data_IF_845770282148
#
_entry.id   IF_845770282148
#
_cell.length_a   1.000
_cell.length_b   1.000
_cell.length_c   1.000
_cell.angle_alpha   90.00
_cell.angle_beta   90.00
_cell.angle_gamma   90.00
#
_symmetry.space_group_name_H-M   'P 1'
#
loop_
_entity.id
_entity.type
_entity.pdbx_description
1 polymer ?
#
# COMPACT_ATOMS: atom_id res chain seq x y z
N UNK A 1 9.25 -4.34 -19.68
CA UNK A 1 8.02 -4.05 -18.94
C UNK A 1 8.22 -4.33 -17.73
N UNK A 2 8.53 -3.55 -16.75
CA UNK A 2 9.07 -3.78 -15.05
C UNK A 2 8.15 -2.89 -14.20
N UNK A 3 7.67 -1.57 -14.54
CA UNK A 3 8.20 -0.72 -13.44
C UNK A 3 7.09 -0.51 -12.57
N UNK A 4 6.09 -0.68 -12.61
CA UNK A 4 5.08 -0.99 -11.11
C UNK A 4 5.48 -1.84 -9.71
N UNK A 5 5.92 -3.04 -9.83
CA UNK A 5 6.67 -3.50 -8.58
C UNK A 5 7.76 -3.08 -8.10
N UNK A 6 8.74 -2.62 -9.06
CA UNK A 6 9.54 -1.52 -8.47
C UNK A 6 9.43 -0.15 -8.06
N UNK A 7 8.16 0.26 -7.93
CA UNK A 7 7.74 1.52 -7.66
C UNK A 7 7.39 1.40 -6.17
N UNK A 8 6.61 0.23 -5.96
CA UNK A 8 6.36 -0.47 -4.92
C UNK A 8 7.12 -1.18 -4.10
N UNK A 9 8.24 -1.41 -4.36
CA UNK A 9 9.35 -1.62 -3.71
C UNK A 9 10.55 -0.63 -2.95
N UNK A 10 10.59 0.50 -3.93
CA UNK A 10 11.26 1.67 -3.89
C UNK A 10 10.14 2.63 -2.82
N UNK A 11 8.65 2.36 -2.90
CA UNK A 11 7.86 3.13 -2.17
C UNK A 11 8.12 2.74 -0.57
N UNK A 12 8.07 1.36 -0.50
CA UNK A 12 8.07 0.55 0.82
C UNK A 12 9.56 1.16 1.17
N UNK A 13 10.69 1.02 0.82
CA UNK A 13 12.11 1.14 1.40
C UNK A 13 12.07 2.60 1.84
N UNK A 14 11.67 3.48 0.71
CA UNK A 14 11.96 5.16 1.06
C UNK A 14 10.80 5.35 2.04
N UNK A 15 9.74 5.31 1.85
CA UNK A 15 8.17 6.33 2.55
C UNK A 15 7.76 5.21 3.99
N UNK A 16 8.19 4.15 3.81
CA UNK A 16 7.82 3.33 4.86
C UNK A 16 8.72 2.78 6.12
N UNK A 17 10.43 2.35 5.59
CA UNK A 17 10.63 1.69 6.03
C UNK A 17 11.80 2.59 6.94
N UNK A 18 12.40 3.52 6.33
CA UNK A 18 13.05 4.49 6.36
C UNK A 18 12.77 5.67 7.19
N UNK A 19 11.45 5.71 6.92
CA UNK A 19 10.73 7.22 7.37
C UNK A 19 10.07 6.41 8.75
N UNK A 20 9.48 5.57 9.18
CA UNK A 20 8.59 5.17 9.81
C UNK A 20 9.57 3.98 10.99
N UNK A 21 10.74 3.61 10.81
CA UNK A 21 10.99 2.19 11.12
C UNK A 21 10.73 0.27 10.90
N UNK A 22 11.26 -0.13 10.53
CA UNK A 22 11.04 -1.78 10.14
C UNK A 22 10.00 -1.99 10.76
N UNK A 23 8.51 -2.33 10.10
CA UNK A 23 7.52 -3.29 10.37
C UNK A 23 7.50 -4.45 10.66
N UNK A 24 7.10 -5.18 11.87
CA UNK A 24 7.11 -6.42 12.88
C UNK A 24 6.57 -7.28 11.19
N UNK A 25 5.31 -6.77 10.83
CA UNK A 25 4.90 -7.63 10.07
C UNK A 25 3.81 -6.68 8.61
N UNK A 26 3.89 -6.91 7.65
CA UNK A 26 2.79 -6.02 6.49
C UNK A 26 1.69 -7.16 6.10
N UNK A 27 0.72 -6.39 6.28
CA UNK A 27 -0.29 -7.49 5.28
C UNK A 27 -0.87 -6.74 4.04
N UNK A 28 -0.57 -7.27 3.14
CA UNK A 28 -1.61 -6.83 1.66
C UNK A 28 -2.75 -8.00 1.15
N UNK A 29 -3.60 -7.20 0.21
CA UNK A 29 -3.98 -8.12 -0.44
C UNK A 29 -3.28 -9.11 -1.56
N UNK A 30 -4.05 -9.64 -2.50
CA UNK A 30 -3.88 -10.35 -2.90
C UNK A 30 -3.31 -9.81 -4.71
N UNK A 31 -3.19 -8.84 -4.40
CA UNK A 31 -2.85 -7.58 -5.61
C UNK A 31 -1.11 -8.14 -5.96
N UNK A 32 -1.60 -8.44 -7.61
CA UNK A 32 0.05 -9.09 -7.88
C UNK A 32 1.68 -7.85 -8.20
N UNK A 33 1.00 -6.80 -7.61
CA UNK A 33 1.69 -5.68 -7.22
C UNK A 33 2.93 -6.00 -5.80
N UNK A 34 1.79 -6.47 -4.98
CA UNK A 34 2.89 -6.77 -3.71
C UNK A 34 3.06 -8.70 -3.79
N UNK A 35 2.57 -9.44 -4.53
CA UNK A 35 3.27 -10.79 -4.89
C UNK A 35 4.10 -10.77 -5.96
N UNK A 36 5.30 -10.50 -5.61
CA UNK A 36 6.37 -10.49 -6.66
C UNK A 36 7.46 -11.05 -5.77
N UNK A 37 8.77 -11.16 -6.52
CA UNK A 37 9.96 -11.81 -5.88
C UNK A 37 10.58 -10.83 -5.55
N UNK A 38 10.55 -9.02 -5.86
CA UNK A 38 11.22 -7.96 -5.28
C UNK A 38 10.91 -7.66 -3.86
N UNK A 39 9.28 -8.15 -3.48
CA UNK A 39 9.04 -7.24 -2.01
C UNK A 39 9.39 -8.40 -1.48
N UNK A 40 9.08 -10.09 -1.73
CA UNK A 40 9.63 -11.18 -0.99
C UNK A 40 11.20 -11.12 -0.55
N UNK A 41 12.01 -10.30 -1.33
CA UNK A 41 13.37 -10.17 -1.11
C UNK A 41 13.55 -9.38 -0.06
N UNK A 42 12.87 -8.11 -0.44
CA UNK A 42 12.55 -7.10 0.75
C UNK A 42 12.10 -7.25 1.66
N UNK A 43 11.57 -7.99 2.21
CA UNK A 43 10.57 -8.38 3.15
C UNK A 43 11.80 -9.44 3.90
N UNK A 44 12.48 -10.58 3.56
CA UNK A 44 13.52 -11.60 3.12
C UNK A 44 14.64 -9.71 4.53
N UNK A 45 15.18 -9.32 3.74
CA UNK A 45 16.31 -8.41 4.29
C UNK A 45 16.08 -7.59 5.30
N UNK A 46 14.61 -7.27 5.75
CA UNK A 46 14.70 -6.19 6.99
C UNK A 46 13.77 -7.59 7.77
N UNK A 47 13.66 -8.89 7.74
CA UNK A 47 12.92 -9.69 8.29
C UNK A 47 11.80 -9.02 8.95
N UNK A 48 11.11 -8.62 7.64
CA UNK A 48 10.02 -8.76 8.06
C UNK A 48 8.57 -9.55 7.44
N UNK A 49 7.68 -9.91 8.25
CA UNK A 49 6.67 -11.14 7.96
C UNK A 49 6.08 -10.41 7.09
N UNK A 50 5.57 -10.93 6.31
CA UNK A 50 4.75 -10.24 4.79
C UNK A 50 3.39 -11.53 4.90
N UNK A 51 2.06 -11.01 4.95
CA UNK A 51 1.30 -11.87 4.85
C UNK A 51 -0.27 -11.54 4.45
N UNK A 52 -0.92 -12.00 3.48
CA UNK A 52 -1.86 -11.63 2.44
C UNK A 52 -3.04 -11.65 3.45
N UNK A 53 -4.42 -10.58 3.02
CA UNK A 53 -5.50 -10.78 3.66
C UNK A 53 -6.34 -11.79 3.03
N UNK A 54 -6.67 -12.69 3.57
CA UNK A 54 -7.81 -13.98 2.70
C UNK A 54 -9.14 -13.21 2.24
N UNK A 55 -9.49 -13.57 0.95
CA UNK A 55 -10.92 -13.36 0.66
C UNK A 55 -11.78 -13.38 1.45
N UNK A 56 -12.09 -14.58 2.61
CA UNK A 56 -12.97 -14.96 4.06
C UNK A 56 -12.06 -13.98 5.16
N UNK A 57 -11.36 -13.18 5.15
CA UNK A 57 -10.72 -11.87 6.14
C UNK A 57 -10.80 -10.44 5.33
N UNK A 58 -11.69 -10.02 5.12
CA UNK A 58 -11.19 -9.00 4.01
C UNK A 58 -10.92 -7.61 5.53
N UNK A 59 -11.93 -7.67 6.54
CA UNK A 59 -11.27 -6.98 7.49
C UNK A 59 -10.38 -6.49 7.91
N UNK A 60 -8.98 -7.83 7.61
CA UNK A 60 -7.46 -7.17 7.76
C UNK A 60 -7.06 -6.15 7.19
N UNK A 61 -7.78 -5.92 5.72
CA UNK A 61 -7.50 -4.82 4.68
C UNK A 61 -8.30 -3.83 4.77
N UNK A 62 -9.52 -4.52 5.51
CA UNK A 62 -10.38 -3.52 5.65
C UNK A 62 -10.32 -1.66 5.94
N UNK A 63 -9.06 -1.65 7.35
CA UNK A 63 -8.69 -0.05 7.39
C UNK A 63 -8.07 0.35 6.41
N UNK A 64 -7.45 0.14 5.88
CA UNK A 64 -6.87 0.28 4.82
C UNK A 64 -8.29 0.42 3.71
N UNK A 65 -9.07 0.00 2.76
CA UNK A 65 -9.84 0.31 2.44
C UNK A 65 -11.11 1.38 2.70
N UNK A 66 -11.57 1.76 4.02
CA UNK A 66 -11.84 2.62 4.48
C UNK A 66 -11.20 4.17 4.65
N UNK A 67 -9.97 3.89 4.57
CA UNK A 67 -9.09 5.05 4.57
C UNK A 67 -8.57 5.64 3.04
N UNK A 68 -8.76 4.58 2.01
CA UNK A 68 -8.60 4.58 0.86
C UNK A 68 -9.73 5.56 0.14
N UNK A 69 -10.93 5.45 0.60
CA UNK A 69 -12.42 5.73 0.21
C UNK A 69 -12.73 7.08 0.91
N UNK A 70 -12.11 7.15 2.26
CA UNK A 70 -12.31 8.39 2.79
C UNK A 70 -11.05 9.27 1.82
N UNK A 71 -9.65 9.32 1.86
CA UNK A 71 -9.33 9.50 0.82
C UNK A 71 -9.45 9.84 -0.29
N UNK A 72 -10.03 9.53 -1.68
CA UNK A 72 -10.69 9.28 -2.41
C UNK A 72 -11.79 10.51 -2.71
N UNK A 73 -12.57 10.47 -1.83
CA UNK A 73 -13.69 11.40 -1.36
C UNK A 73 -13.33 12.82 -0.98
N UNK A 74 -12.15 12.76 -0.30
CA UNK A 74 -11.60 14.39 0.01
C UNK A 74 -11.39 14.77 -1.52
N UNK A 75 -10.18 14.19 -2.13
CA UNK A 75 -9.48 14.39 -2.92
C UNK A 75 -10.80 15.25 -4.40
N UNK A 76 -11.64 14.09 -4.25
CA UNK A 76 -12.76 14.94 -5.23
C UNK A 76 -13.66 15.80 -4.77
N UNK A 77 -13.59 16.49 -3.33
CA UNK A 77 -14.76 17.09 -2.81
C UNK A 77 -13.44 18.11 -3.13
N UNK A 78 -12.10 18.72 -3.45
CA UNK A 78 -11.15 19.11 -3.65
C UNK A 78 -11.47 19.67 -4.83
N UNK A 79 -11.20 18.85 -5.84
CA UNK A 79 -11.35 19.38 -7.03
C UNK A 79 -12.69 19.94 -7.73
N UNK A 80 -13.56 19.15 -7.08
CA UNK A 80 -15.39 20.28 -7.58
C UNK A 80 -15.14 21.21 -6.35
N UNK A 81 -14.17 21.66 -5.64
CA UNK A 81 -14.27 22.99 -5.18
C UNK A 81 -13.40 24.04 -6.25
N UNK A 82 -12.49 23.81 -6.34
CA UNK A 82 -11.83 23.93 -7.48
C UNK A 82 -12.40 24.47 -8.86
N UNK A 83 -13.32 23.48 -9.04
CA UNK A 83 -14.20 24.15 -10.64
C UNK A 83 -15.05 24.74 -9.93
N UNK A 84 -15.55 24.92 -8.89
CA UNK A 84 -16.90 26.10 -8.37
C UNK A 84 -16.13 27.73 -8.19
N UNK A 85 -14.96 27.29 -8.11
CA UNK A 85 -14.29 28.53 -8.38
C UNK A 85 -13.25 28.93 -9.47
N UNK A 86 -13.94 28.74 -10.22
CA UNK A 86 -14.06 29.42 -11.55
C UNK A 86 -15.28 29.50 -12.08
#
# INVERSE_FOLDING_TARGET
MSGKQEEVVDFIKSNIIYRFGVAKYIITDNGKAFDNKMIADLCNRFKIRKYHSTMYYPQANGLAEAFNNTLSNLIKCEEVQKGLAT
#
